data_IF_922579593109
#
_entry.id   IF_922579593109
#
_cell.length_a   1.000
_cell.length_b   1.000
_cell.length_c   1.000
_cell.angle_alpha   90.00
_cell.angle_beta   90.00
_cell.angle_gamma   90.00
#
_symmetry.space_group_name_H-M   'P 1'
#
loop_
_entity.id
_entity.type
_entity.pdbx_description
1 polymer ?
#
# COMPACT_ATOMS: atom_id res chain seq x y z
N UNK A 1 7.38 1.48 34.74
CA UNK A 1 7.84 1.65 33.27
C UNK A 1 6.38 1.62 32.59
N UNK A 2 5.93 2.95 31.96
CA UNK A 2 4.39 3.28 31.17
C UNK A 2 4.57 1.39 30.44
N UNK A 3 3.23 1.25 30.37
CA UNK A 3 2.55 0.27 29.29
C UNK A 3 2.96 0.40 27.66
N UNK A 4 4.42 -0.58 27.53
CA UNK A 4 3.89 -0.16 25.90
C UNK A 4 3.11 -0.02 25.09
N UNK A 5 1.99 -0.31 25.29
CA UNK A 5 0.72 0.09 24.79
C UNK A 5 0.41 1.61 25.09
N UNK A 6 0.49 1.96 26.07
CA UNK A 6 0.15 3.59 26.64
C UNK A 6 1.01 4.11 25.79
N UNK A 7 2.57 3.72 26.39
CA UNK A 7 3.60 4.78 25.14
C UNK A 7 3.19 4.57 23.75
N UNK A 8 2.65 3.83 22.71
CA UNK A 8 2.41 3.60 21.19
C UNK A 8 0.74 5.26 21.34
N UNK A 9 0.15 4.73 22.54
CA UNK A 9 -1.20 5.58 22.43
C UNK A 9 -0.33 7.49 22.47
N UNK A 10 0.19 7.37 23.27
CA UNK A 10 1.35 9.11 23.69
C UNK A 10 2.17 9.23 22.10
N UNK A 11 2.11 8.81 21.53
CA UNK A 11 2.56 8.85 20.36
C UNK A 11 2.20 10.36 19.28
N UNK A 12 2.63 11.53 19.32
CA UNK A 12 2.35 12.45 18.97
C UNK A 12 1.08 12.15 17.52
N UNK A 13 0.10 12.46 17.42
CA UNK A 13 -0.46 12.22 16.14
C UNK A 13 -0.96 10.99 15.66
N UNK A 14 -0.62 10.28 16.77
CA UNK A 14 -1.50 8.52 16.75
C UNK A 14 -2.85 8.25 16.19
N UNK A 15 -3.79 9.68 16.52
CA UNK A 15 -5.12 9.25 16.24
C UNK A 15 -5.15 9.77 14.49
N UNK A 16 -3.81 10.74 13.82
CA UNK A 16 -4.17 10.66 12.47
C UNK A 16 -3.76 9.34 11.63
N UNK A 17 -2.87 8.58 12.52
CA UNK A 17 -2.16 7.24 11.88
C UNK A 17 -3.36 6.38 11.90
N UNK A 18 -4.21 6.16 12.97
CA UNK A 18 -5.18 5.37 13.26
C UNK A 18 -6.29 5.57 12.11
N UNK A 19 -7.19 6.75 12.21
CA UNK A 19 -7.63 7.44 10.88
C UNK A 19 -7.13 7.32 9.38
N UNK A 20 -5.86 7.41 9.27
CA UNK A 20 -5.25 7.09 7.97
C UNK A 20 -5.54 5.53 7.90
N UNK A 21 -5.44 4.86 8.51
CA UNK A 21 -4.77 3.09 8.68
C UNK A 21 -6.79 2.73 8.37
N UNK A 22 -7.63 3.36 8.85
CA UNK A 22 -8.79 2.99 9.01
C UNK A 22 -9.94 3.44 7.56
N UNK A 23 -9.10 4.29 6.91
CA UNK A 23 -9.65 4.73 5.79
C UNK A 23 -9.02 4.23 4.14
N UNK A 24 -7.62 3.75 4.45
CA UNK A 24 -6.90 3.10 3.91
C UNK A 24 -7.75 1.46 3.72
N UNK A 25 -7.96 1.05 5.22
CA UNK A 25 -8.40 -0.25 4.86
C UNK A 25 -10.04 -0.15 4.48
N UNK A 26 -10.61 1.10 4.33
CA UNK A 26 -11.81 1.37 3.94
C UNK A 26 -11.94 1.14 2.29
N UNK A 27 -10.37 1.98 1.99
CA UNK A 27 -10.52 2.08 0.65
C UNK A 27 -10.46 0.82 -0.34
N UNK A 28 -9.51 0.05 -0.05
CA UNK A 28 -9.19 -1.28 -0.20
C UNK A 28 -9.76 -2.32 -0.09
N UNK A 29 -10.71 -2.16 0.54
CA UNK A 29 -11.82 -3.43 1.29
C UNK A 29 -12.69 -3.01 -0.27
N UNK A 30 -13.14 -1.97 -0.70
CA UNK A 30 -13.92 -1.67 -1.55
C UNK A 30 -12.97 -1.61 -3.12
N UNK A 31 -12.21 -0.85 -3.32
CA UNK A 31 -11.82 -0.75 -4.29
C UNK A 31 -10.30 -2.37 -4.76
N UNK A 32 -9.57 -2.23 -3.92
CA UNK A 32 -8.49 -3.64 -4.24
C UNK A 32 -7.42 -2.50 -4.21
N UNK A 33 -7.04 -1.45 -4.12
CA UNK A 33 -6.03 -0.71 -4.19
C UNK A 33 -6.43 0.74 -3.58
N UNK A 34 -4.92 1.51 -3.20
CA UNK A 34 -5.42 3.08 -2.57
C UNK A 34 -4.70 2.47 -1.04
N UNK A 35 -4.65 1.66 -0.60
CA UNK A 35 -4.17 1.52 1.30
C UNK A 35 -3.18 2.74 1.10
N UNK A 36 -1.82 2.26 0.82
CA UNK A 36 -0.44 2.78 0.79
C UNK A 36 -0.50 4.37 0.14
N UNK A 37 -1.25 4.50 -0.45
CA UNK A 37 -1.45 6.09 -1.28
C UNK A 37 -2.32 7.09 -0.02
N UNK A 38 -2.99 6.60 0.98
CA UNK A 38 -3.60 6.98 1.34
C UNK A 38 -2.83 7.06 2.73
N UNK A 39 -2.04 6.04 3.20
CA UNK A 39 -1.62 5.89 4.88
C UNK A 39 -0.61 6.53 4.53
N UNK A 40 0.54 6.14 3.48
CA UNK A 40 1.93 6.67 3.75
C UNK A 40 2.07 7.94 3.93
N UNK A 41 1.64 8.90 3.06
CA UNK A 41 1.84 10.55 3.09
C UNK A 41 1.22 10.66 4.52
N UNK A 42 0.31 10.52 5.57
CA UNK A 42 0.26 10.81 7.07
C UNK A 42 1.21 9.95 7.94
N UNK A 43 1.45 8.70 7.26
CA UNK A 43 2.06 7.90 8.96
C UNK A 43 3.54 8.40 8.14
N UNK A 44 3.93 8.20 7.18
CA UNK A 44 5.28 8.94 7.14
C UNK A 44 5.71 10.20 7.79
N UNK A 45 4.62 11.13 7.65
CA UNK A 45 4.98 12.80 8.09
C UNK A 45 4.46 12.63 9.82
N UNK A 46 4.21 11.62 10.53
CA UNK A 46 3.66 11.48 11.87
C UNK A 46 5.11 10.47 12.43
N UNK A 47 5.07 9.26 12.52
CA UNK A 47 6.24 8.35 12.58
C UNK A 47 7.71 8.08 12.01
N UNK A 48 7.92 8.89 10.78
CA UNK A 48 8.92 8.44 10.35
C UNK A 48 8.60 7.31 8.74
N UNK A 49 9.24 7.45 8.14
CA UNK A 49 9.21 6.68 6.68
C UNK A 49 8.92 5.09 7.07
N UNK A 50 9.92 5.10 7.81
CA UNK A 50 10.61 3.48 8.40
C UNK A 50 9.74 2.88 9.03
N UNK A 51 8.98 3.34 10.21
CA UNK A 51 8.19 3.06 10.83
C UNK A 51 6.81 2.85 10.22
N UNK A 52 6.65 4.00 9.45
CA UNK A 52 4.99 4.13 8.08
C UNK A 52 5.67 2.71 6.98
N UNK A 53 6.52 2.39 6.88
CA UNK A 53 6.57 1.22 5.52
C UNK A 53 5.92 0.20 6.62
N UNK A 54 7.28 -0.03 8.12
CA UNK A 54 6.52 -1.52 8.87
C UNK A 54 5.27 -1.37 9.04
N UNK A 55 4.78 -0.51 9.64
CA UNK A 55 2.87 -0.21 9.65
C UNK A 55 2.26 -0.36 8.44
N UNK A 56 2.88 -0.18 7.53
CA UNK A 56 2.31 -0.55 5.77
C UNK A 56 2.07 -2.04 5.72
N UNK A 57 3.34 -2.69 5.95
CA UNK A 57 3.22 -4.09 5.38
C UNK A 57 2.74 -4.82 6.60
N UNK A 58 2.69 -4.44 8.16
CA UNK A 58 2.04 -5.00 8.91
C UNK A 58 0.29 -4.96 8.62
N UNK A 59 0.07 -3.90 8.39
CA UNK A 59 -1.43 -3.92 7.81
C UNK A 59 -1.66 -5.11 6.68
N UNK A 60 -0.56 -5.96 5.78
CA UNK A 60 -0.99 -6.74 5.42
C UNK A 60 -1.54 -7.83 5.54
N UNK A 61 -0.67 -8.14 6.86
CA UNK A 61 -1.31 -9.54 8.03
C UNK A 61 -3.16 -9.53 7.51
N UNK A 62 -3.35 -8.15 8.07
CA UNK A 62 -5.03 -8.33 8.22
C UNK A 62 -5.21 -8.74 6.73
N UNK A 63 -4.83 -8.24 5.58
CA UNK A 63 -5.11 -8.24 4.69
C UNK A 63 -5.46 -9.38 3.90
N UNK A 64 -4.04 -10.31 4.61
CA UNK A 64 -4.02 -12.05 4.38
C UNK A 64 -5.20 -12.82 4.88
N UNK A 65 -6.20 -12.35 5.86
CA UNK A 65 -6.90 -12.89 6.99
C UNK A 65 -8.40 -12.46 6.17
N UNK A 66 -8.04 -10.91 5.58
CA UNK A 66 -9.64 -10.50 5.04
C UNK A 66 -9.99 -10.76 3.48
N UNK A 67 -9.06 -10.16 2.36
CA UNK A 67 -9.73 -9.85 1.39
C UNK A 67 -8.62 -10.86 0.56
N UNK A 68 -7.89 -11.19 0.44
CA UNK A 68 -6.98 -12.23 0.21
C UNK A 68 -7.50 -13.01 -0.04
N UNK A 69 -8.28 -14.34 0.76
CA UNK A 69 -8.86 -15.21 0.36
C UNK A 69 -9.92 -15.41 -0.70
N UNK A 70 -10.60 -14.26 -0.80
CA UNK A 70 -11.46 -14.44 -2.03
C UNK A 70 -10.77 -13.66 -3.55
N UNK A 71 -10.01 -13.01 -3.37
CA UNK A 71 -8.95 -12.45 -4.15
C UNK A 71 -8.32 -13.78 -4.80
N UNK A 72 -7.85 -14.73 -3.82
CA UNK A 72 -6.99 -15.79 -4.72
C UNK A 72 -7.92 -16.72 -5.71
N UNK A 73 -8.97 -16.89 -5.02
CA UNK A 73 -10.25 -17.86 -6.19
C UNK A 73 -10.23 -17.24 -7.79
N UNK A 74 -9.71 -15.55 -7.73
CA UNK A 74 -10.39 -15.20 -9.14
C UNK A 74 -8.90 -14.52 -9.88
N UNK A 75 -7.95 -14.11 -8.60
CA UNK A 75 -6.88 -13.72 -9.82
C UNK A 75 -6.08 -15.16 -10.44
N UNK A 76 -5.52 -14.14 -11.93
CA UNK A 76 -4.74 -14.75 -12.39
C UNK A 76 -3.37 -14.88 -11.40
N UNK A 77 -2.72 -15.89 -11.52
CA UNK A 77 -1.37 -16.59 -10.71
C UNK A 77 -0.56 -16.54 -10.85
N UNK A 78 -0.39 -17.04 -12.47
CA UNK A 78 0.67 -16.77 -13.43
C UNK A 78 1.50 -15.47 -13.41
N UNK A 79 0.42 -14.58 -13.52
CA UNK A 79 1.07 -13.07 -13.97
C UNK A 79 1.24 -12.60 -12.60
N UNK A 80 0.40 -13.00 -11.83
CA UNK A 80 0.92 -12.42 -10.32
C UNK A 80 2.17 -12.87 -9.79
N UNK A 81 2.66 -13.80 -9.88
CA UNK A 81 3.85 -14.70 -9.56
C UNK A 81 4.81 -14.29 -9.95
N UNK A 82 4.83 -14.13 -11.60
CA UNK A 82 5.92 -12.77 -12.20
C UNK A 82 5.94 -11.91 -11.84
N UNK A 83 4.99 -11.18 -11.36
CA UNK A 83 5.35 -9.83 -11.14
C UNK A 83 6.11 -10.04 -9.18
N UNK A 84 5.77 -11.02 -8.56
CA UNK A 84 6.34 -11.45 -7.24
C UNK A 84 7.54 -11.65 -7.53
N UNK A 85 7.77 -12.54 -8.49
CA UNK A 85 9.28 -13.08 -8.20
C UNK A 85 10.21 -11.79 -8.90
N UNK A 86 9.75 -10.88 -10.12
CA UNK A 86 10.10 -10.14 -10.19
C UNK A 86 10.54 -8.52 -8.91
N UNK A 87 9.69 -8.69 -7.92
CA UNK A 87 9.69 -7.72 -7.35
C UNK A 87 10.41 -8.17 -6.31
N UNK A 88 11.31 -9.43 -5.87
CA UNK A 88 11.55 -10.11 -4.77
C UNK A 88 13.47 -9.37 -5.37
N UNK A 89 13.36 -9.00 -6.26
CA UNK A 89 15.02 -8.52 -6.95
C UNK A 89 14.74 -7.34 -6.81
N UNK A 90 13.58 -6.18 -6.67
CA UNK A 90 13.75 -4.78 -6.65
C UNK A 90 13.38 -4.48 -4.77
N UNK A 91 13.12 -5.34 -4.44
CA UNK A 91 12.73 -5.14 -3.06
C UNK A 91 14.02 -4.73 -2.16
N UNK A 92 15.08 -5.57 -2.06
CA UNK A 92 16.49 -5.35 -1.31
C UNK A 92 16.80 -3.95 -1.64
N UNK A 93 16.82 -3.19 -3.51
CA UNK A 93 17.04 -2.10 -3.32
C UNK A 93 16.60 -1.13 -3.14
N UNK A 94 15.07 -1.29 -2.65
CA UNK A 94 14.01 -0.65 -2.33
C UNK A 94 14.20 -0.24 -0.85
N UNK A 95 14.80 -1.28 -0.10
CA UNK A 95 15.04 -1.44 1.22
C UNK A 95 16.25 -0.87 1.69
N UNK A 96 16.78 -0.80 0.69
CA UNK A 96 18.26 -0.06 0.77
C UNK A 96 18.37 0.93 0.77
N UNK A 97 17.34 1.52 -0.14
CA UNK A 97 17.45 3.30 -0.58
C UNK A 97 16.51 3.66 0.90
N UNK A 98 15.61 3.14 1.65
CA UNK A 98 14.45 3.47 2.56
C UNK A 98 15.65 3.62 4.05
N UNK A 99 16.84 2.61 3.69
CA UNK A 99 17.72 2.53 5.04
C UNK A 99 18.39 3.91 4.37
N UNK A 100 18.96 4.25 3.89
CA UNK A 100 20.04 5.41 3.62
C UNK A 100 19.88 6.66 2.91
N UNK A 101 18.55 6.51 2.53
CA UNK A 101 18.22 7.76 2.18
C UNK A 101 17.58 8.61 3.14
N UNK A 102 18.03 10.17 3.43
CA UNK A 102 17.13 11.17 3.87
C UNK A 102 15.36 10.97 4.22
N UNK A 103 15.22 11.05 5.84
CA UNK A 103 14.06 11.11 5.68
C UNK A 103 12.94 11.77 5.23
N UNK A 104 13.31 13.42 5.08
CA UNK A 104 13.04 14.01 4.70
C UNK A 104 13.12 14.24 2.72
N UNK A 105 13.54 13.66 2.48
CA UNK A 105 13.66 13.61 0.71
C UNK A 105 12.94 12.52 0.62
N UNK A 106 12.37 11.08 1.49
CA UNK A 106 11.77 9.99 1.29
C UNK A 106 10.43 10.64 1.99
N UNK A 107 10.02 11.15 2.36
CA UNK A 107 8.43 12.07 2.78
C UNK A 107 8.08 13.08 1.30
N UNK A 108 8.83 13.74 0.75
CA UNK A 108 9.05 14.20 -0.51
C UNK A 108 8.51 13.43 -1.66
N UNK A 109 9.13 11.99 -1.72
CA UNK A 109 9.15 11.28 -2.28
C UNK A 109 7.94 10.17 -2.60
N UNK A 110 7.48 9.98 -0.92
CA UNK A 110 6.26 8.84 -1.07
C UNK A 110 4.78 10.27 -1.56
N UNK A 111 4.71 11.61 -1.23
CA UNK A 111 4.00 12.80 -1.31
C UNK A 111 4.00 12.70 -3.00
N UNK A 112 4.91 12.86 -3.96
CA UNK A 112 5.39 13.20 -5.40
C UNK A 112 4.86 11.55 -5.99
N UNK A 113 5.05 11.05 -5.21
CA UNK A 113 4.53 9.73 -6.29
C UNK A 113 3.04 9.57 -6.12
N UNK A 114 2.63 9.87 -4.66
CA UNK A 114 1.31 9.66 -4.74
C UNK A 114 0.30 10.51 -5.31
N UNK A 115 0.91 11.61 -5.27
CA UNK A 115 0.39 13.10 -6.39
C UNK A 115 0.11 12.56 -7.80
N UNK A 116 1.28 11.84 -7.94
CA UNK A 116 1.69 11.91 -9.46
C UNK A 116 0.50 10.48 -9.46
N UNK A 117 0.77 9.50 -9.16
CA UNK A 117 -0.17 8.80 -9.33
C UNK A 117 -1.51 8.86 -9.07
N UNK A 118 -2.41 9.86 -8.10
CA UNK A 118 -3.22 10.23 -8.26
C UNK A 118 -3.72 11.31 -9.57
N UNK A 119 -2.96 11.78 -9.62
CA UNK A 119 -3.61 12.73 -11.42
C UNK A 119 -3.75 11.78 -12.23
N UNK A 120 -2.57 10.78 -12.74
CA UNK A 120 -2.62 10.35 -13.59
C UNK A 120 -3.89 9.33 -13.35
N UNK A 121 -4.68 8.56 -12.50
CA UNK A 121 -5.40 8.31 -11.68
C UNK A 121 -6.95 9.22 -12.65
N UNK A 122 -7.00 10.22 -12.36
CA UNK A 122 -8.21 11.29 -11.93
C UNK A 122 -7.72 11.65 -13.99
N UNK A 123 -6.68 11.64 -14.54
CA UNK A 123 -6.78 11.70 -16.01
C UNK A 123 -7.15 10.69 -16.72
N UNK A 124 -7.76 9.55 -16.20
CA UNK A 124 -7.87 8.29 -16.74
C UNK A 124 -6.93 7.43 -17.75
N UNK A 125 -5.33 7.98 -17.31
CA UNK A 125 -3.67 7.13 -17.97
C UNK A 125 -4.17 5.84 -17.78
N UNK A 126 -4.39 5.19 -18.58
CA UNK A 126 -3.90 3.95 -18.50
C UNK A 126 -3.28 3.39 -19.59
N UNK A 127 -2.10 2.24 -19.17
CA UNK A 127 -1.64 2.28 -20.38
C UNK A 127 -2.04 0.34 -20.68
N UNK A 128 -1.94 0.38 -22.41
CA UNK A 128 -2.88 -0.54 -22.36
C UNK A 128 -1.43 -1.41 -23.32
N UNK A 129 -0.74 -1.88 -22.08
CA UNK A 129 0.27 -2.85 -22.41
C UNK A 129 -0.12 -4.05 -22.65
N UNK A 130 0.37 -5.00 -23.67
CA UNK A 130 0.08 -6.59 -23.86
C UNK A 130 0.97 -6.95 -22.97
N UNK A 131 0.57 -7.81 -21.93
CA UNK A 131 1.02 -9.17 -20.91
C UNK A 131 2.12 -9.38 -21.18
N UNK A 132 3.24 -9.07 -22.05
CA UNK A 132 4.32 -9.96 -21.93
C UNK A 132 5.10 -10.20 -20.97
N UNK A 133 5.62 -11.03 -20.88
CA UNK A 133 6.66 -11.37 -19.50
C UNK A 133 7.28 -10.27 -19.44
N UNK A 134 7.82 -10.00 -20.33
CA UNK A 134 9.21 -8.42 -20.09
C UNK A 134 8.24 -7.36 -19.25
N UNK A 135 6.92 -7.09 -19.88
CA UNK A 135 6.50 -5.84 -19.20
C UNK A 135 5.99 -6.22 -17.78
N UNK A 136 5.87 -7.89 -17.09
CA UNK A 136 5.47 -7.94 -15.95
C UNK A 136 6.80 -7.95 -15.25
N UNK A 137 7.61 -8.70 -16.20
CA UNK A 137 9.33 -8.30 -15.00
C UNK A 137 9.53 -6.51 -14.66
N UNK A 138 9.46 -5.84 -15.41
CA UNK A 138 9.49 -4.80 -15.18
C UNK A 138 9.01 -4.15 -14.31
N UNK A 139 7.20 -4.42 -15.00
CA UNK A 139 6.71 -3.51 -13.68
C UNK A 139 6.93 -4.15 -12.17
N UNK A 140 7.01 -5.39 -11.65
CA UNK A 140 7.63 -6.06 -10.85
C UNK A 140 8.32 -5.76 -10.06
N UNK A 141 9.54 -5.71 -10.62
CA UNK A 141 10.88 -5.11 -10.16
C UNK A 141 10.54 -3.50 -9.64
N UNK A 142 10.10 -2.62 -10.45
CA UNK A 142 9.79 -1.23 -10.54
C UNK A 142 8.61 -1.40 -9.39
N UNK A 143 7.79 -1.91 -8.76
CA UNK A 143 6.54 -2.70 -7.71
C UNK A 143 7.79 -2.12 -6.41
N UNK A 144 8.77 -3.84 -6.44
CA UNK A 144 9.24 -3.38 -5.99
C UNK A 144 10.31 -3.04 -5.11
N UNK A 145 11.13 -2.26 -5.84
CA UNK A 145 12.10 -0.86 -5.62
C UNK A 145 11.11 0.23 -4.71
N UNK A 146 9.79 0.40 -5.82
CA UNK A 146 9.23 1.63 -5.54
C UNK A 146 8.39 1.50 -4.08
N UNK A 147 7.86 0.15 -3.69
CA UNK A 147 7.11 -0.57 -2.66
C UNK A 147 8.88 -0.24 -1.69
N UNK A 148 9.27 -0.92 -1.86
CA UNK A 148 10.47 -1.10 -0.81
C UNK A 148 11.39 -0.08 -0.15
N UNK A 149 11.33 0.80 -0.99
CA UNK A 149 11.68 2.22 -0.63
C UNK A 149 10.58 3.02 0.18
N UNK A 150 9.15 3.41 -0.22
CA UNK A 150 8.44 4.32 -0.18
C UNK A 150 7.15 3.27 0.59
N UNK A 151 7.13 2.07 0.55
CA UNK A 151 5.75 1.24 1.51
C UNK A 151 4.75 1.35 0.02
N UNK A 152 4.95 2.27 -0.90
CA UNK A 152 4.14 2.43 -1.79
C UNK A 152 3.89 1.28 -2.83
N UNK A 153 3.37 -0.27 -2.64
CA UNK A 153 3.14 -1.24 -3.72
C UNK A 153 2.11 -0.66 -4.69
N UNK A 154 1.65 -0.04 -4.42
CA UNK A 154 0.13 0.28 -5.46
C UNK A 154 0.68 0.99 -6.84
N UNK A 155 1.04 2.22 -6.92
CA UNK A 155 1.42 2.73 -8.15
C UNK A 155 1.61 1.87 -9.47
N UNK A 156 2.73 1.43 -9.55
CA UNK A 156 3.50 0.85 -10.74
C UNK A 156 2.19 -0.09 -10.90
N UNK A 157 1.94 -0.51 -10.32
CA UNK A 157 0.94 -2.14 -10.82
C UNK A 157 -0.44 -1.67 -11.36
N UNK A 158 -1.11 -0.68 -10.52
CA UNK A 158 -2.16 0.41 -10.88
C UNK A 158 -2.61 0.81 -12.30
N UNK A 159 -1.18 1.72 -12.73
CA UNK A 159 -0.96 2.32 -13.49
C UNK A 159 -0.21 0.88 -14.90
N UNK A 160 -0.11 0.27 -15.04
CA UNK A 160 0.76 -0.44 -16.05
C UNK A 160 -0.45 -1.86 -15.85
N UNK A 161 -0.81 -2.30 -15.00
CA UNK A 161 -1.96 -3.66 -15.34
C UNK A 161 -4.02 -3.13 -15.15
N UNK A 162 -3.80 -2.78 -16.75
CA UNK A 162 -5.18 -2.38 -17.19
C UNK A 162 -5.38 -2.69 -18.64
N UNK A 163 -4.55 -4.00 -19.62
CA UNK A 163 -4.88 -4.00 -20.48
C UNK A 163 -4.81 -6.13 -20.31
N UNK A 164 -5.75 -6.46 -20.67
CA UNK A 164 -5.67 -7.97 -21.01
C UNK A 164 -7.36 -7.83 -21.06
N UNK A 165 -8.06 -9.00 -21.73
CA UNK A 165 -9.12 -9.56 -22.21
C UNK A 165 -9.92 -10.03 -20.53
N UNK A 166 -9.26 -10.08 -19.67
CA UNK A 166 -9.65 -10.07 -17.94
C UNK A 166 -10.54 -9.19 -17.74
N UNK A 167 -11.67 -9.99 -16.92
CA UNK A 167 -12.62 -9.25 -16.48
C UNK A 167 -12.43 -8.40 -15.26
N UNK A 168 -13.21 -7.15 -14.83
CA UNK A 168 -13.18 -6.15 -13.67
C UNK A 168 -12.11 -6.97 -12.32
N UNK A 169 -13.40 -7.79 -12.36
CA UNK A 169 -13.42 -9.01 -11.24
C UNK A 169 -11.82 -9.60 -11.08
N UNK A 170 -11.18 -10.23 -11.95
CA UNK A 170 -10.11 -10.41 -12.13
C UNK A 170 -9.29 -9.76 -11.96
N UNK A 171 -9.01 -8.58 -12.67
CA UNK A 171 -8.31 -7.77 -12.50
C UNK A 171 -7.95 -7.06 -11.10
N UNK A 172 -8.80 -6.69 -10.51
CA UNK A 172 -9.45 -6.28 -8.96
C UNK A 172 -8.68 -7.70 -8.08
N UNK A 173 -8.58 -8.80 -8.55
CA UNK A 173 -8.67 -9.82 -7.31
C UNK A 173 -7.03 -10.21 -7.37
N UNK A 174 -6.32 -10.03 -8.41
CA UNK A 174 -4.60 -10.17 -8.88
C UNK A 174 -3.96 -8.97 -8.33
N UNK A 175 -4.61 -7.64 -8.39
CA UNK A 175 -3.91 -6.54 -7.82
C UNK A 175 -4.07 -6.55 -6.25
N UNK A 176 -5.47 -7.03 -5.33
CA UNK A 176 -5.30 -7.35 -4.42
C UNK A 176 -4.44 -8.74 -3.68
N UNK A 177 -4.30 -9.76 -4.61
CA UNK A 177 -3.30 -11.04 -4.58
C UNK A 177 -2.21 -10.03 -4.17
N UNK A 178 -1.61 -9.89 -5.48
CA UNK A 178 -0.05 -8.73 -5.88
C UNK A 178 0.09 -7.75 -4.83
N UNK A 179 -0.77 -7.00 -4.20
CA UNK A 179 -0.11 -6.21 -3.29
C UNK A 179 -0.05 -6.65 -1.59
N UNK A 180 -0.90 -7.42 -0.96
CA UNK A 180 -1.14 -8.31 -0.37
C UNK A 180 0.13 -9.23 -0.18
N UNK A 181 0.34 -9.92 -1.46
CA UNK A 181 2.04 -10.72 -0.99
C UNK A 181 2.83 -9.61 -0.86
N UNK A 182 3.10 -8.76 -1.91
CA UNK A 182 4.16 -8.15 -1.82
C UNK A 182 4.58 -7.35 -0.36
N UNK A 183 3.18 -7.19 0.14
CA UNK A 183 3.48 -6.69 1.21
C UNK A 183 3.91 -7.66 2.76
N UNK A 184 3.74 -8.93 2.32
CA UNK A 184 4.03 -9.87 3.16
C UNK A 184 5.99 -10.11 2.98
N UNK A 185 5.98 -10.30 1.71
CA UNK A 185 7.46 -10.12 1.40
C UNK A 185 8.47 -8.89 1.67
N UNK A 186 7.75 -7.47 2.03
CA UNK A 186 8.72 -7.02 3.01
C UNK A 186 8.81 -6.91 4.05
N UNK A 187 7.86 -7.52 4.75
CA UNK A 187 8.09 -7.43 6.32
C UNK A 187 9.38 -8.53 6.32
N UNK A 188 9.85 -9.24 6.20
CA UNK A 188 11.19 -10.30 6.66
C UNK A 188 12.58 -9.45 6.03
N UNK A 189 11.99 -8.48 4.77
CA UNK A 189 13.01 -7.58 4.37
C UNK A 189 13.62 -6.62 4.82
N UNK A 190 12.54 -6.32 5.74
CA UNK A 190 12.86 -4.56 6.65
C UNK A 190 13.76 -5.86 8.49
N UNK A 191 13.14 -6.70 8.50
CA UNK A 191 13.71 -7.34 9.46
C UNK A 191 14.98 -7.71 9.51
N UNK A 192 15.33 -8.30 8.73
CA UNK A 192 16.53 -8.57 8.31
C UNK A 192 17.34 -7.87 7.71
N UNK A 193 17.19 -6.52 7.85
CA UNK A 193 17.81 -4.82 7.66
C UNK A 193 17.81 -4.28 8.76
N UNK A 194 17.49 -4.72 9.86
CA UNK A 194 17.27 -4.74 11.32
C UNK A 194 16.15 -2.93 11.41
N UNK A 195 15.14 -3.33 10.25
CA UNK A 195 14.68 -1.67 10.02
C UNK A 195 13.41 -2.07 11.20
N UNK A 196 13.03 -2.94 11.55
CA UNK A 196 11.72 -3.10 12.32
C UNK A 196 12.01 -2.78 13.88
N UNK A 197 11.70 -1.83 14.03
CA UNK A 197 11.38 -1.49 15.78
C UNK A 197 10.77 -1.77 16.35
N UNK A 198 10.62 -2.50 17.93
CA UNK A 198 9.67 -2.49 18.94
C UNK A 198 8.45 -1.63 19.17
N UNK A 199 9.30 -0.61 19.37
CA UNK A 199 7.71 0.81 19.38
C UNK A 199 7.07 0.72 18.24
N UNK A 200 7.05 0.31 16.58
CA UNK A 200 6.59 0.01 15.70
C UNK A 200 5.39 -1.18 15.38
N UNK A 201 6.48 -2.61 16.58
CA UNK A 201 5.47 -3.42 16.37
C UNK A 201 4.19 -3.06 17.42
N UNK A 202 4.33 -2.36 18.27
CA UNK A 202 2.97 -1.60 19.58
C UNK A 202 2.17 -1.07 18.82
N UNK A 203 2.85 -0.05 17.98
CA UNK A 203 1.63 0.67 17.42
C UNK A 203 0.96 -0.41 15.95
N UNK A 204 2.14 -1.30 15.58
CA UNK A 204 1.32 -2.26 14.68
C UNK A 204 -0.08 -3.12 15.55
N UNK A 205 0.25 -3.32 16.48
CA UNK A 205 -1.35 -3.44 17.28
C UNK A 205 -1.97 -3.09 17.61
N UNK A 206 -2.28 -1.94 16.96
CA UNK A 206 -2.75 -1.01 17.17
C UNK A 206 -3.77 -0.32 15.38
N UNK A 207 -3.06 -0.28 14.88
CA UNK A 207 -3.47 -0.20 13.07
C UNK A 207 -3.91 -1.27 12.70
N UNK A 208 -3.30 -2.49 12.69
CA UNK A 208 -3.98 -3.96 12.21
C UNK A 208 -5.42 -3.68 12.25
N UNK A 209 -5.72 -4.11 13.45
CA UNK A 209 -7.11 -4.33 13.57
C UNK A 209 -8.52 -2.86 13.08
N UNK A 210 -7.36 -1.87 13.32
CA UNK A 210 -8.19 -0.56 12.44
C UNK A 210 -8.34 -1.04 11.09
N UNK A 211 -7.31 -0.91 10.53
CA UNK A 211 -7.27 -1.54 9.16
C UNK A 211 -8.11 -2.73 8.22
N UNK A 212 -8.28 -3.70 9.38
CA UNK A 212 -8.52 -4.92 9.12
C UNK A 212 -10.34 -4.70 9.51
N UNK A 213 -11.14 -4.20 10.24
CA UNK A 213 -12.13 -3.22 10.23
C UNK A 213 -12.63 -2.74 9.51
N UNK A 214 -12.05 -1.49 8.79
CA UNK A 214 -11.94 -0.90 7.09
C UNK A 214 -12.57 -1.91 6.03
N UNK A 215 -11.33 -2.52 6.19
CA UNK A 215 -10.89 -3.64 5.15
C UNK A 215 -11.65 -4.27 4.89
N UNK A 216 -12.96 -5.02 5.91
CA UNK A 216 -13.78 -6.13 5.93
C UNK A 216 -14.99 -5.02 5.75
N UNK A 217 -15.14 -3.78 6.11
CA UNK A 217 -16.52 -2.76 5.85
C UNK A 217 -16.03 -2.43 4.65
N UNK A 218 -15.80 -1.53 4.48
CA UNK A 218 -15.36 -1.56 2.62
C UNK A 218 -15.65 -3.16 1.89
N UNK A 219 -15.11 -4.35 1.75
CA UNK A 219 -15.78 -5.37 1.45
C UNK A 219 -17.04 -5.44 1.45
N UNK A 220 -17.38 -5.28 2.46
CA UNK A 220 -18.98 -5.97 2.43
C UNK A 220 -19.88 -4.61 1.85
N UNK A 221 -19.43 -3.53 1.99
CA UNK A 221 -20.19 -2.43 1.33
C UNK A 221 -19.80 -2.27 -0.13
N UNK A 222 -19.25 -3.20 -0.70
CA UNK A 222 -18.37 -3.19 -2.33
C UNK A 222 -20.14 -3.62 -3.04
N UNK A 223 -20.86 -3.12 -4.09
CA UNK A 223 -21.92 -3.39 -4.78
C UNK A 223 -20.67 -2.92 -6.18
N UNK A 224 -21.12 -3.65 -6.97
CA UNK A 224 -20.27 -3.54 -8.38
C UNK A 224 -20.44 -2.17 -9.41
N UNK A 225 -21.96 -1.75 -9.09
CA UNK A 225 -22.85 -1.02 -9.72
C UNK A 225 -22.21 0.59 -9.56
N UNK A 226 -21.72 0.64 -8.30
CA UNK A 226 -21.08 1.70 -7.83
C UNK A 226 -19.71 2.18 -7.44
N UNK A 227 -18.44 1.28 -8.62
CA UNK A 227 -17.46 1.22 -8.87
C UNK A 227 -17.03 2.76 -9.33
N UNK A 228 -17.33 3.43 -10.04
CA UNK A 228 -17.52 4.81 -10.25
C UNK A 228 -17.38 5.63 -8.97
N UNK A 229 -18.18 5.44 -7.77
CA UNK A 229 -18.16 6.31 -6.68
C UNK A 229 -16.99 6.30 -6.10
N UNK A 230 -17.27 4.53 -5.60
CA UNK A 230 -16.07 4.30 -4.64
C UNK A 230 -14.43 4.94 -5.13
N UNK A 231 -14.35 4.58 -6.85
CA UNK A 231 -13.05 5.02 -7.34
C UNK A 231 -12.81 6.65 -6.52
N UNK A 232 -14.17 7.51 -7.20
CA UNK A 232 -13.96 8.88 -6.58
C UNK A 232 -13.77 9.50 -5.22
N UNK A 233 -14.38 8.65 -4.33
CA UNK A 233 -14.43 8.80 -2.64
C UNK A 233 -12.70 8.42 -2.54
N UNK A 234 -11.90 7.33 -3.05
CA UNK A 234 -10.75 6.98 -2.65
C UNK A 234 -9.51 8.59 -3.32
N UNK A 235 -10.01 8.47 -4.71
CA UNK A 235 -9.36 9.66 -5.15
C UNK A 235 -9.30 10.82 -4.00
N UNK A 236 -10.48 11.34 -3.53
CA UNK A 236 -10.93 11.94 -2.80
C UNK A 236 -9.38 12.11 -1.34
N UNK A 237 -9.64 10.55 -1.25
CA UNK A 237 -8.89 10.47 0.17
C UNK A 237 -7.82 10.39 0.01
N UNK A 238 -6.64 10.61 -1.41
CA UNK A 238 -5.73 10.07 -1.60
C UNK A 238 -5.11 11.67 -1.42
N UNK A 239 -6.14 12.52 -2.19
CA UNK A 239 -6.13 13.62 -2.50
C UNK A 239 -5.62 14.89 -1.02
N UNK A 240 -6.24 14.09 -0.40
CA UNK A 240 -6.21 14.87 1.32
C UNK A 240 -5.25 14.18 2.11
N UNK A 241 -4.85 12.91 2.18
CA UNK A 241 -3.65 12.28 2.82
C UNK A 241 -2.33 13.14 2.20
N UNK A 242 -2.38 13.12 0.57
CA UNK A 242 -1.12 14.55 0.06
C UNK A 242 -1.05 15.72 0.87
N UNK A 243 -2.40 16.61 0.65
CA UNK A 243 -2.20 17.88 1.19
C UNK A 243 -2.38 17.96 2.37
N UNK A 244 -2.44 17.09 3.63
CA UNK A 244 -2.28 17.82 5.09
C UNK A 244 -0.87 16.91 5.06
N UNK A 245 -0.11 16.01 4.20
CA UNK A 245 0.82 15.42 4.54
C UNK A 245 2.31 16.39 3.72
N UNK A 246 1.80 17.25 2.87
CA UNK A 246 3.55 17.69 2.10
C UNK A 246 4.07 17.92 3.26
N UNK A 247 5.32 17.79 3.56
CA UNK A 247 6.74 18.66 4.12
C UNK A 247 6.94 19.89 4.05
N UNK A 248 5.94 21.18 4.02
CA UNK A 248 5.88 22.32 3.82
C UNK A 248 5.32 23.37 5.27
N UNK A 249 4.88 22.52 6.51
CA UNK A 249 4.69 22.85 7.62
C UNK A 249 5.13 21.68 8.49
#
# INVERSE_FOLDING_TARGET
MPDPLLAALAVPGVVWVLVAAGAAGLAYGFAGFGAALIFMPVAAARVGPVEAVTLEACMGLASVVTVLPRALKLADTRDTGILLAASLIGLPVGVWLLKVADPEAMRWGICAVAAATLCALVAGWRRKTRDSAGALLGVGAASGVLGGATGLTGPVMILFKLSGKASAAEVRASTIAFLTLLSMLLLPMLWVQGLIRAEALWLAVLVVPVYAVGALTGQALFRPQNEALYRRVAYGLIGLAVAMSLPVW
#
